data_IF_351866604764
#
_entry.id   IF_351866604764
#
_cell.length_a   1.000
_cell.length_b   1.000
_cell.length_c   1.000
_cell.angle_alpha   90.00
_cell.angle_beta   90.00
_cell.angle_gamma   90.00
#
_symmetry.space_group_name_H-M   'P 1'
#
loop_
_entity.id
_entity.type
_entity.pdbx_description
1 polymer ?
#
# COMPACT_ATOMS: atom_id res chain seq x y z
N UNK A 1 38.19 -17.84 -0.32
CA UNK A 1 36.82 -17.42 -1.32
C UNK A 1 36.16 -16.44 -0.21
N UNK A 2 35.79 -15.09 0.01
CA UNK A 2 35.10 -14.50 0.33
C UNK A 2 33.51 -14.88 0.01
N UNK A 3 32.58 -14.93 0.73
CA UNK A 3 31.12 -14.95 0.52
C UNK A 3 30.53 -13.66 0.30
N UNK A 4 29.87 -13.35 -0.82
CA UNK A 4 29.72 -12.78 -1.26
C UNK A 4 28.38 -12.14 -0.20
N UNK A 5 28.84 -11.06 0.23
CA UNK A 5 27.85 -10.13 1.04
C UNK A 5 26.96 -9.42 0.52
N UNK A 6 25.34 -10.27 0.21
CA UNK A 6 24.43 -9.73 -0.34
C UNK A 6 24.39 -8.55 0.46
N UNK A 7 23.98 -7.48 -0.75
CA UNK A 7 23.76 -5.99 -0.18
C UNK A 7 22.41 -5.61 0.35
N UNK A 8 22.65 -5.74 1.93
CA UNK A 8 21.04 -4.95 2.31
C UNK A 8 20.48 -4.01 2.40
N UNK A 9 19.71 -3.18 1.63
CA UNK A 9 19.72 -1.68 1.38
C UNK A 9 18.96 -1.14 2.92
N UNK A 10 19.40 -0.07 3.38
CA UNK A 10 18.91 0.54 4.42
C UNK A 10 17.85 2.07 5.00
N UNK A 11 17.72 2.13 3.33
CA UNK A 11 17.03 2.59 3.18
C UNK A 11 15.47 2.81 3.38
N UNK A 12 15.09 3.47 3.97
CA UNK A 12 13.38 3.15 4.53
C UNK A 12 12.19 2.92 3.24
N UNK A 13 12.42 3.53 2.00
CA UNK A 13 11.82 3.43 0.83
C UNK A 13 11.95 2.14 -0.01
N UNK A 14 13.24 1.42 0.52
CA UNK A 14 13.88 0.48 -0.25
C UNK A 14 12.52 -0.58 -0.47
N UNK A 15 11.49 -0.72 0.61
CA UNK A 15 10.85 -2.03 0.50
C UNK A 15 9.06 -1.55 -0.32
N UNK A 16 9.35 -0.01 -0.41
CA UNK A 16 8.41 0.40 -1.24
C UNK A 16 8.40 0.61 -3.02
N UNK A 17 10.14 0.40 -3.07
CA UNK A 17 10.33 0.35 -4.21
C UNK A 17 10.32 -1.48 -4.79
N UNK A 18 10.28 -2.06 -3.98
CA UNK A 18 10.51 -3.55 -4.32
C UNK A 18 9.85 -4.18 -5.88
N UNK A 19 8.46 -3.41 -5.73
CA UNK A 19 7.31 -3.55 -7.02
C UNK A 19 8.51 -3.31 -8.55
N UNK A 20 9.24 -2.17 -8.55
CA UNK A 20 10.36 -2.24 -9.78
C UNK A 20 11.37 -3.26 -10.00
N UNK A 21 11.71 -4.21 -8.91
CA UNK A 21 12.18 -5.42 -9.45
C UNK A 21 11.63 -6.44 -10.52
N UNK A 22 10.45 -6.77 -10.55
CA UNK A 22 9.68 -7.26 -11.53
C UNK A 22 9.68 -6.70 -12.59
N UNK A 23 9.90 -5.38 -12.87
CA UNK A 23 9.82 -5.11 -14.50
C UNK A 23 11.24 -5.19 -15.86
N UNK A 24 11.91 -5.50 -14.46
CA UNK A 24 13.30 -5.65 -15.33
C UNK A 24 13.71 -7.08 -16.31
N UNK A 25 12.86 -7.97 -16.30
CA UNK A 25 13.49 -8.88 -16.98
C UNK A 25 13.30 -9.17 -18.26
N UNK A 26 13.25 -7.42 -19.53
CA UNK A 26 13.14 -7.98 -20.93
C UNK A 26 14.26 -6.71 -21.14
N UNK A 27 15.36 -7.08 -21.55
CA UNK A 27 15.85 -6.47 -22.49
C UNK A 27 17.53 -6.50 -22.31
N UNK A 28 18.09 -8.26 -22.72
CA UNK A 28 19.37 -8.33 -22.50
C UNK A 28 19.25 -8.12 -24.21
N UNK A 29 19.72 -6.73 -24.31
CA UNK A 29 19.72 -6.54 -25.51
C UNK A 29 22.07 -7.10 -25.76
N UNK A 30 22.25 -8.29 -26.38
CA UNK A 30 23.01 -8.75 -27.30
C UNK A 30 22.88 -8.14 -28.79
N UNK A 31 23.85 -7.22 -29.05
CA UNK A 31 24.20 -7.01 -30.61
C UNK A 31 24.17 -7.79 -31.91
N UNK A 32 23.50 -7.04 -32.45
CA UNK A 32 23.90 -7.79 -33.91
C UNK A 32 23.64 -6.63 -35.01
N UNK A 33 25.02 -6.18 -35.40
CA UNK A 33 24.77 -4.79 -36.79
C UNK A 33 24.81 -5.52 -37.86
N UNK A 34 23.63 -5.25 -38.71
CA UNK A 34 24.04 -5.87 -40.36
C UNK A 34 23.30 -4.60 -40.92
N UNK A 35 22.89 -4.39 -42.43
CA UNK A 35 22.94 -3.08 -43.34
C UNK A 35 22.26 -3.92 -44.18
N UNK A 36 21.76 -3.15 -44.95
CA UNK A 36 20.82 -3.03 -46.52
C UNK A 36 19.82 -3.72 -46.37
N UNK A 37 19.44 -3.35 -48.03
CA UNK A 37 18.62 -1.68 -48.92
C UNK A 37 17.56 -1.99 -49.29
N UNK A 38 16.75 -1.37 -49.94
CA UNK A 38 15.58 -0.66 -50.84
C UNK A 38 14.85 -2.04 -51.55
N UNK A 39 13.88 -1.71 -52.03
CA UNK A 39 13.11 -1.70 -53.15
C UNK A 39 11.74 -3.06 -53.29
N UNK A 40 10.71 -2.85 -53.35
CA UNK A 40 9.86 -3.70 -54.57
C UNK A 40 8.33 -3.37 -54.35
N UNK A 41 7.46 -2.98 -54.84
CA UNK A 41 5.99 -2.36 -55.09
C UNK A 41 5.43 -4.08 -55.20
N UNK A 42 4.07 -3.72 -54.45
CA UNK A 42 3.05 -4.49 -55.11
C UNK A 42 1.96 -5.24 -54.15
N UNK A 43 0.66 -4.45 -54.64
CA UNK A 43 -0.81 -4.83 -53.77
C UNK A 43 -1.35 -5.84 -55.14
N UNK A 44 -2.58 -5.95 -55.08
CA UNK A 44 -3.58 -5.96 -53.68
C UNK A 44 -3.87 -7.42 -53.47
N UNK A 45 -4.63 -7.71 -52.19
CA UNK A 45 -5.67 -8.81 -52.02
C UNK A 45 -6.73 -8.06 -51.08
N UNK A 46 -7.70 -8.64 -51.37
CA UNK A 46 -9.12 -8.14 -50.16
C UNK A 46 -9.45 -9.07 -48.73
N UNK A 47 -10.20 -8.46 -47.82
CA UNK A 47 -10.04 -9.24 -46.87
C UNK A 47 -9.09 -10.13 -45.50
N UNK A 48 -9.50 -8.88 -44.26
CA UNK A 48 -9.46 -9.87 -43.16
C UNK A 48 -10.07 -8.85 -42.21
N UNK A 49 -10.92 -8.53 -41.25
CA UNK A 49 -11.38 -8.84 -39.88
C UNK A 49 -11.19 -7.44 -39.39
N UNK A 50 -11.73 -6.58 -39.11
CA UNK A 50 -12.23 -5.06 -38.62
C UNK A 50 -11.11 -5.80 -36.96
N UNK A 51 -10.20 -5.40 -37.11
CA UNK A 51 -8.97 -5.50 -35.86
C UNK A 51 -9.28 -4.41 -35.20
N UNK A 52 -10.36 -4.03 -33.47
CA UNK A 52 -10.64 -3.05 -32.96
C UNK A 52 -8.55 -2.62 -32.41
N UNK A 53 -8.08 -1.42 -33.46
CA UNK A 53 -7.07 -1.27 -32.38
C UNK A 53 -6.53 -1.16 -30.95
N UNK A 54 -5.79 -1.89 -30.47
CA UNK A 54 -5.20 -2.05 -29.15
C UNK A 54 -4.55 -1.41 -28.95
N UNK A 55 -4.94 -0.11 -28.28
CA UNK A 55 -4.06 0.74 -28.21
C UNK A 55 -2.57 0.30 -27.37
N UNK A 56 -1.61 0.20 -27.89
CA UNK A 56 -0.64 -0.62 -27.00
C UNK A 56 -0.17 0.65 -26.07
N UNK A 57 -0.54 0.52 -24.62
CA UNK A 57 -0.34 1.38 -23.58
C UNK A 57 1.48 1.73 -23.69
N UNK A 58 1.85 2.63 -23.47
CA UNK A 58 3.41 2.96 -23.21
C UNK A 58 3.58 1.96 -21.92
N UNK A 59 5.13 1.62 -22.03
CA UNK A 59 5.06 1.20 -20.77
C UNK A 59 5.14 2.26 -19.34
N UNK A 60 5.62 3.44 -20.02
CA UNK A 60 5.33 5.16 -19.65
C UNK A 60 3.78 4.91 -18.61
N UNK A 61 2.60 4.60 -19.45
CA UNK A 61 0.94 4.49 -19.21
C UNK A 61 1.07 3.67 -18.62
N UNK A 62 1.39 2.87 -18.29
CA UNK A 62 1.38 1.68 -17.26
C UNK A 62 1.68 2.13 -15.82
N UNK A 63 3.24 2.28 -15.48
CA UNK A 63 3.88 3.16 -14.68
C UNK A 63 3.09 4.00 -14.08
N UNK A 64 2.75 4.97 -14.80
CA UNK A 64 1.91 6.00 -14.34
C UNK A 64 0.39 5.55 -13.58
N UNK A 65 -0.43 4.60 -14.40
CA UNK A 65 -1.30 3.97 -13.80
C UNK A 65 -0.69 3.05 -12.43
N UNK A 66 0.10 2.06 -12.40
CA UNK A 66 0.42 1.62 -11.42
C UNK A 66 0.66 2.98 -10.18
N UNK A 67 1.15 3.76 -10.43
CA UNK A 67 1.67 4.63 -9.26
C UNK A 67 0.59 5.16 -8.78
N UNK A 68 -0.41 5.94 -9.73
CA UNK A 68 -1.70 6.40 -9.53
C UNK A 68 -2.62 5.18 -8.46
N UNK A 69 -2.53 4.42 -8.93
CA UNK A 69 -3.31 3.35 -7.85
C UNK A 69 -2.87 2.95 -6.53
N UNK A 70 -1.87 3.08 -6.27
CA UNK A 70 -1.17 3.02 -5.00
C UNK A 70 -1.64 4.43 -3.92
N UNK A 71 -1.99 6.13 -4.70
CA UNK A 71 -2.36 6.39 -4.30
C UNK A 71 -3.66 7.02 -4.13
N UNK A 72 -4.60 6.00 -4.38
CA UNK A 72 -6.22 6.04 -4.76
C UNK A 72 -6.96 5.34 -3.34
N UNK A 73 -6.23 4.75 -2.23
CA UNK A 73 -7.29 3.79 -1.33
C UNK A 73 -7.11 5.56 -0.48
N UNK A 74 -8.56 5.71 -0.07
CA UNK A 74 -8.83 6.44 1.13
C UNK A 74 -8.53 6.21 2.13
N UNK A 75 -8.41 4.41 2.58
CA UNK A 75 -7.88 3.84 3.78
C UNK A 75 -6.75 4.29 3.69
N UNK A 76 -5.26 5.27 2.94
CA UNK A 76 -4.11 4.90 3.41
C UNK A 76 -3.57 6.04 4.84
N UNK A 77 -4.63 6.96 4.93
CA UNK A 77 -4.62 7.71 6.24
C UNK A 77 -5.22 7.03 7.18
N UNK A 78 -5.84 6.16 7.43
CA UNK A 78 -6.58 5.33 8.46
C UNK A 78 -5.55 4.29 8.66
N UNK A 79 -5.50 3.48 7.81
CA UNK A 79 -4.46 2.87 7.81
C UNK A 79 -2.77 3.27 8.77
N UNK A 80 -2.53 4.69 8.06
CA UNK A 80 -1.52 4.90 8.67
C UNK A 80 -1.40 5.27 10.42
N UNK A 81 -2.64 5.95 10.43
CA UNK A 81 -3.20 6.05 11.73
C UNK A 81 -3.61 4.49 12.87
N UNK A 82 -4.06 3.48 12.07
CA UNK A 82 -3.88 2.26 12.78
C UNK A 82 -2.86 1.39 12.93
N UNK A 83 -2.00 2.26 12.36
CA UNK A 83 -0.23 1.13 11.90
C UNK A 83 0.08 1.65 13.58
N UNK A 84 0.31 3.51 13.26
CA UNK A 84 0.72 4.01 14.59
C UNK A 84 0.35 3.65 16.07
N UNK A 85 -0.95 3.84 15.45
CA UNK A 85 -1.83 2.94 17.02
C UNK A 85 -1.42 1.18 17.46
N UNK A 86 -1.12 0.56 16.52
CA UNK A 86 -0.68 -0.85 16.48
C UNK A 86 0.19 -0.78 17.64
N UNK A 87 1.44 0.32 17.04
CA UNK A 87 2.37 0.33 17.34
C UNK A 87 2.89 0.98 18.73
N UNK A 88 2.39 1.79 19.47
CA UNK A 88 1.79 2.28 20.68
C UNK A 88 1.46 0.88 21.73
N UNK A 89 0.50 0.28 21.29
CA UNK A 89 -0.14 -0.33 22.20
C UNK A 89 1.00 -1.73 22.34
N UNK A 90 1.63 -2.48 21.03
CA UNK A 90 2.56 -3.07 21.30
C UNK A 90 3.64 -2.73 22.30
N UNK A 91 3.85 -1.37 22.60
CA UNK A 91 5.06 -0.65 23.44
C UNK A 91 4.82 -1.04 24.97
N UNK A 92 3.15 -1.13 24.88
CA UNK A 92 2.66 -1.29 26.49
C UNK A 92 3.10 -2.94 27.05
N UNK A 93 3.09 -2.71 28.29
CA UNK A 93 3.09 -4.09 29.15
C UNK A 93 1.92 -4.56 29.01
N UNK A 94 1.53 -6.04 28.85
CA UNK A 94 0.15 -7.02 28.99
C UNK A 94 -0.86 -6.29 29.12
N UNK A 95 -1.14 -6.29 30.38
CA UNK A 95 -1.74 -5.46 31.50
C UNK A 95 -2.49 -4.23 30.77
N UNK A 96 -1.53 -2.99 30.78
CA UNK A 96 -1.67 -1.99 30.51
C UNK A 96 -1.85 -1.79 28.93
N UNK A 97 -1.71 -2.66 28.31
CA UNK A 97 -2.41 -2.74 26.61
C UNK A 97 -3.82 -3.26 26.97
N UNK A 98 -4.17 -4.20 28.07
CA UNK A 98 -5.80 -4.53 28.13
C UNK A 98 -6.68 -3.57 28.49
N UNK A 99 -5.75 -2.70 29.09
CA UNK A 99 -6.65 -1.58 29.71
C UNK A 99 -6.87 -0.29 28.58
N UNK A 100 -5.77 -0.54 28.26
CA UNK A 100 -5.82 0.82 27.31
C UNK A 100 -6.63 0.26 25.78
N UNK A 101 -6.70 -0.66 25.38
CA UNK A 101 -7.58 -1.49 24.16
C UNK A 101 -9.17 -1.36 24.61
N UNK A 102 -9.50 -1.84 26.00
CA UNK A 102 -10.72 -1.36 26.37
C UNK A 102 -11.13 -0.30 26.52
N UNK A 103 -10.05 0.77 27.19
CA UNK A 103 -10.81 2.67 26.76
C UNK A 103 -10.80 2.74 25.82
N UNK A 104 -10.08 2.41 24.92
CA UNK A 104 -10.32 2.59 23.41
C UNK A 104 -11.70 2.17 22.80
N UNK A 105 -12.14 1.10 22.80
CA UNK A 105 -13.44 0.57 22.65
C UNK A 105 -14.53 1.16 23.00
N UNK A 106 -14.22 1.39 25.01
CA UNK A 106 -15.71 1.87 25.42
C UNK A 106 -16.05 3.74 24.58
N UNK A 107 -14.59 4.27 24.65
CA UNK A 107 -15.12 5.58 23.79
C UNK A 107 -15.74 5.70 22.79
N UNK A 108 -15.35 4.28 21.64
CA UNK A 108 -15.52 4.37 20.51
C UNK A 108 -17.11 4.17 20.67
N UNK A 109 -17.63 3.06 21.35
CA UNK A 109 -18.55 2.79 21.52
C UNK A 109 -19.60 4.12 22.30
N UNK A 110 -19.37 4.46 23.36
CA UNK A 110 -19.99 5.76 23.70
C UNK A 110 -19.86 7.22 22.52
N UNK A 111 -19.20 7.09 21.72
CA UNK A 111 -19.03 7.87 20.55
C UNK A 111 -20.47 7.69 19.91
N UNK A 112 -20.63 6.44 19.51
CA UNK A 112 -21.56 5.36 18.79
C UNK A 112 -23.08 6.15 19.34
N UNK A 113 -22.88 6.09 20.98
CA UNK A 113 -24.43 6.41 21.48
C UNK A 113 -24.44 7.79 22.15
N UNK A 114 -23.44 8.54 21.01
CA UNK A 114 -23.88 9.89 20.85
C UNK A 114 -23.33 10.76 22.77
N UNK A 115 -22.70 10.05 23.08
CA UNK A 115 -22.49 9.95 25.05
C UNK A 115 -20.90 11.07 24.62
N UNK A 116 -20.22 10.89 24.03
CA UNK A 116 -18.86 11.47 23.99
C UNK A 116 -18.87 12.79 23.68
N UNK A 117 -18.62 13.57 24.82
CA UNK A 117 -18.44 15.08 24.87
C UNK A 117 -16.91 15.87 24.54
N UNK A 118 -16.77 16.46 24.77
CA UNK A 118 -15.69 17.67 24.20
C UNK A 118 -14.51 17.84 25.47
N UNK A 119 -15.67 17.24 26.54
CA UNK A 119 -14.45 16.70 27.62
C UNK A 119 -14.22 15.69 28.27
N UNK A 120 -15.15 14.74 26.81
CA UNK A 120 -14.23 13.14 27.28
C UNK A 120 -15.83 12.27 27.32
N UNK A 121 -15.62 11.02 27.94
CA UNK A 121 -16.41 10.07 28.58
C UNK A 121 -16.11 9.98 30.44
N UNK A 122 -17.25 9.68 30.79
CA UNK A 122 -17.47 9.58 32.30
C UNK A 122 -17.33 7.71 32.35
N UNK A 123 -16.18 7.19 32.64
CA UNK A 123 -16.57 5.73 32.85
C UNK A 123 -17.13 5.71 34.22
N UNK A 124 -18.61 4.99 34.20
CA UNK A 124 -18.85 4.47 35.56
C UNK A 124 -17.72 3.64 36.22
N UNK A 125 -17.67 3.59 37.19
CA UNK A 125 -16.81 2.69 38.64
C UNK A 125 -18.09 2.87 38.93
N UNK A 126 -17.54 0.93 39.46
CA UNK A 126 -18.32 0.42 40.70
C UNK A 126 -18.19 1.45 41.83
N UNK A 127 -18.08 2.72 42.11
CA UNK A 127 -18.57 2.89 43.50
C UNK A 127 -19.30 2.60 44.70
N UNK A 128 -18.62 1.24 45.33
CA UNK A 128 -19.23 1.20 46.87
C UNK A 128 -20.23 1.64 47.53
N UNK A 129 -20.94 1.35 47.56
CA UNK A 129 -22.29 1.39 48.51
C UNK A 129 -21.79 1.73 49.67
N UNK A 130 -21.18 3.00 49.80
CA UNK A 130 -20.85 3.44 51.35
C UNK A 130 -22.54 3.56 52.06
N UNK A 131 -23.02 2.72 52.54
CA UNK A 131 -24.10 2.62 53.22
C UNK A 131 -24.25 3.76 54.64
N UNK A 132 -24.39 5.18 54.68
CA UNK A 132 -24.83 5.93 55.68
C UNK A 132 -25.61 5.05 56.57
N UNK A 133 -24.97 4.81 57.69
CA UNK A 133 -25.50 4.50 58.96
C UNK A 133 -26.04 5.81 59.87
#
# INVERSE_FOLDING_TARGET
>A
MTEDEVYQPRLWYYSEMLFLVNSTEVTTTEGSIRKTAETGENQPTRSTTNSRKKHKTSHHDKFMTLASNNFKTPDADADIIAKSWVIKLNRLVPDQRRFAEKIINDVLFEGEMGNLTRDGVIFKSATSNTQEN
#
